data_IF_561067534877
#
_entry.id   IF_561067534877
#
_cell.length_a   1.000
_cell.length_b   1.000
_cell.length_c   1.000
_cell.angle_alpha   90.00
_cell.angle_beta   90.00
_cell.angle_gamma   90.00
#
_symmetry.space_group_name_H-M   'P 1'
#
loop_
_entity.id
_entity.type
_entity.pdbx_description
1 polymer ?
#
# COMPACT_ATOMS: atom_id res chain seq x y z
N UNK A 1 -1.00 -76.31 -16.91
CA UNK A 1 0.19 -75.88 -18.14
C UNK A 1 -0.70 -74.67 -18.35
N UNK A 2 -0.11 -73.42 -17.45
CA UNK A 2 -0.53 -72.48 -17.73
C UNK A 2 0.11 -71.36 -19.21
N UNK A 3 -1.10 -71.36 -20.11
CA UNK A 3 -0.68 -70.84 -20.99
C UNK A 3 -0.40 -69.62 -20.99
N UNK A 4 0.89 -68.45 -21.13
CA UNK A 4 1.55 -67.92 -21.45
C UNK A 4 0.82 -67.19 -22.53
N UNK A 5 0.08 -66.29 -22.27
CA UNK A 5 -0.72 -65.17 -23.19
C UNK A 5 0.45 -64.11 -23.49
N UNK A 6 1.26 -64.53 -24.41
CA UNK A 6 2.27 -63.43 -24.67
C UNK A 6 1.38 -62.18 -25.66
N UNK A 7 1.45 -60.82 -24.93
CA UNK A 7 0.81 -59.56 -25.56
C UNK A 7 1.35 -59.51 -27.07
N UNK A 8 -0.15 -59.29 -27.63
CA UNK A 8 0.66 -59.31 -29.21
C UNK A 8 0.80 -57.68 -29.53
N UNK A 9 1.75 -57.63 -30.53
CA UNK A 9 2.35 -56.51 -31.11
C UNK A 9 1.18 -55.25 -31.42
N UNK A 10 0.02 -55.09 -31.63
CA UNK A 10 -0.79 -54.37 -31.67
C UNK A 10 -1.20 -53.78 -30.17
N UNK A 11 -1.34 -55.04 -29.42
CA UNK A 11 -1.80 -54.39 -27.67
C UNK A 11 -0.81 -53.70 -27.32
N UNK A 12 0.30 -54.12 -27.61
CA UNK A 12 1.30 -53.33 -26.99
C UNK A 12 2.01 -51.91 -27.69
N UNK A 13 1.28 -51.90 -29.00
CA UNK A 13 1.50 -50.30 -29.58
C UNK A 13 0.20 -49.90 -28.96
N UNK A 14 -0.92 -50.33 -28.53
CA UNK A 14 -2.44 -49.33 -28.17
C UNK A 14 -1.71 -49.04 -26.81
N UNK A 15 -1.10 -49.85 -26.12
CA UNK A 15 -0.72 -49.46 -24.54
C UNK A 15 0.93 -49.11 -24.50
N UNK A 16 1.18 -48.55 -25.16
CA UNK A 16 2.34 -47.44 -25.47
C UNK A 16 1.85 -45.84 -25.92
N UNK A 17 0.85 -45.92 -26.91
CA UNK A 17 0.32 -44.76 -26.84
C UNK A 17 -0.68 -44.50 -25.75
N UNK A 18 -1.78 -44.96 -25.20
CA UNK A 18 -2.56 -44.97 -23.88
C UNK A 18 -1.30 -44.49 -23.20
N UNK A 19 -0.53 -45.19 -22.92
CA UNK A 19 0.60 -44.62 -21.21
C UNK A 19 0.83 -43.35 -21.73
N UNK A 20 1.52 -43.01 -23.13
CA UNK A 20 2.16 -41.59 -23.88
C UNK A 20 1.01 -40.51 -23.41
N UNK A 21 -0.26 -41.29 -23.61
CA UNK A 21 -1.36 -39.61 -23.48
C UNK A 21 -1.27 -39.48 -21.88
N UNK A 22 -1.74 -40.42 -21.06
CA UNK A 22 -1.72 -40.02 -19.95
C UNK A 22 -0.24 -39.55 -19.39
N UNK A 23 0.87 -39.85 -19.74
CA UNK A 23 1.91 -39.06 -19.17
C UNK A 23 1.80 -37.78 -19.51
N UNK A 24 1.29 -36.93 -20.98
CA UNK A 24 0.96 -35.90 -21.06
C UNK A 24 0.07 -35.72 -20.33
N UNK A 25 -0.68 -35.98 -20.15
CA UNK A 25 -2.30 -35.35 -19.38
C UNK A 25 -1.58 -35.05 -17.69
N UNK A 26 -0.90 -35.81 -16.91
CA UNK A 26 -0.58 -35.64 -16.03
C UNK A 26 0.76 -34.59 -15.59
N UNK A 27 1.86 -34.62 -16.99
CA UNK A 27 2.70 -33.49 -16.83
C UNK A 27 2.14 -32.20 -17.19
N UNK A 28 1.07 -31.94 -17.93
CA UNK A 28 0.31 -30.70 -17.95
C UNK A 28 -0.32 -30.28 -16.44
N UNK A 29 -0.93 -31.30 -15.39
CA UNK A 29 -1.84 -31.37 -14.78
C UNK A 29 -0.54 -31.10 -13.02
N UNK A 30 0.31 -31.50 -13.30
CA UNK A 30 1.61 -31.33 -12.36
C UNK A 30 2.37 -29.91 -12.65
N UNK A 31 2.63 -29.70 -14.38
CA UNK A 31 2.91 -28.13 -14.42
C UNK A 31 1.94 -27.30 -14.13
N UNK A 32 0.75 -27.20 -13.82
CA UNK A 32 -0.32 -26.25 -13.74
C UNK A 32 -0.36 -26.41 -12.00
N UNK A 33 -0.25 -27.33 -11.38
CA UNK A 33 -0.07 -27.32 -9.76
C UNK A 33 1.12 -26.64 -9.51
N UNK A 34 2.76 -27.31 -10.31
CA UNK A 34 4.24 -26.24 -9.77
C UNK A 34 3.82 -24.45 -10.12
N UNK A 35 3.02 -24.42 -10.85
CA UNK A 35 2.79 -23.12 -11.13
C UNK A 35 2.36 -22.48 -9.92
N UNK A 36 0.50 -22.88 -9.61
CA UNK A 36 -0.49 -22.47 -8.94
C UNK A 36 0.41 -22.57 -7.69
N UNK A 37 1.14 -23.30 -7.11
CA UNK A 37 2.45 -23.64 -5.70
C UNK A 37 3.34 -21.94 -5.74
N UNK A 38 3.83 -21.77 -7.01
CA UNK A 38 4.68 -20.78 -6.96
C UNK A 38 4.15 -19.60 -6.39
N UNK A 39 3.09 -19.42 -6.59
CA UNK A 39 2.08 -18.02 -7.00
C UNK A 39 1.84 -17.79 -5.39
N UNK A 40 1.35 -18.46 -4.96
CA UNK A 40 0.52 -18.62 -3.36
C UNK A 40 1.84 -18.36 -2.41
N UNK A 41 3.26 -19.31 -3.05
CA UNK A 41 3.90 -19.26 -2.05
C UNK A 41 4.43 -17.43 -2.25
N UNK A 42 4.84 -17.08 -3.37
CA UNK A 42 4.79 -15.72 -3.71
C UNK A 42 4.04 -14.40 -2.96
N UNK A 43 2.72 -14.72 -2.99
CA UNK A 43 1.34 -13.80 -2.43
C UNK A 43 1.62 -14.09 -0.60
N UNK A 44 2.16 -15.25 -0.61
CA UNK A 44 2.09 -15.67 1.64
C UNK A 44 3.16 -15.25 1.63
N UNK A 45 4.69 -14.59 0.94
CA UNK A 45 5.56 -14.02 1.71
C UNK A 45 4.81 -12.42 1.40
N UNK A 46 4.54 -11.87 0.38
CA UNK A 46 4.24 -10.48 0.29
C UNK A 46 3.29 -9.98 1.67
N UNK A 47 2.24 -10.96 1.89
CA UNK A 47 1.37 -10.84 2.79
C UNK A 47 2.37 -10.76 4.21
N UNK A 48 3.36 -11.50 4.45
CA UNK A 48 4.26 -11.69 5.88
C UNK A 48 5.04 -10.70 5.79
N UNK A 49 5.15 -9.76 5.08
CA UNK A 49 6.05 -8.67 4.67
C UNK A 49 5.27 -7.18 4.86
N UNK A 50 3.84 -6.92 4.23
CA UNK A 50 3.67 -6.15 3.96
C UNK A 50 2.45 -5.86 5.56
N UNK A 51 1.82 -7.21 5.80
CA UNK A 51 1.19 -6.37 7.05
C UNK A 51 1.37 -6.18 7.83
N UNK A 52 2.91 -6.29 8.85
CA UNK A 52 3.89 -5.34 9.63
C UNK A 52 3.98 -3.70 9.76
N UNK A 53 4.02 -3.60 8.39
CA UNK A 53 4.20 -2.43 7.98
C UNK A 53 3.37 -1.37 7.71
N UNK A 54 1.95 -2.24 7.41
CA UNK A 54 0.78 -1.25 7.06
C UNK A 54 0.17 -1.23 8.70
N UNK A 55 -0.08 -2.22 9.41
CA UNK A 55 0.28 -2.34 11.28
C UNK A 55 0.84 -1.13 11.60
N UNK A 56 2.25 -1.02 11.40
CA UNK A 56 3.07 0.17 12.08
C UNK A 56 2.46 1.63 11.74
N UNK A 57 2.52 1.87 10.28
CA UNK A 57 1.87 2.62 9.70
C UNK A 57 0.73 2.77 10.44
N UNK A 58 -0.11 2.78 10.55
CA UNK A 58 -1.53 2.56 11.16
C UNK A 58 -1.36 2.99 12.39
N UNK A 59 -0.33 2.40 13.47
CA UNK A 59 -0.18 2.95 14.65
C UNK A 59 0.40 4.55 14.86
N UNK A 60 1.16 4.52 14.04
CA UNK A 60 2.36 5.75 13.61
C UNK A 60 1.26 6.76 13.15
N UNK A 61 0.21 6.53 12.28
CA UNK A 61 -0.78 7.81 12.31
C UNK A 61 -1.77 7.99 12.95
N UNK A 62 -2.26 7.06 14.11
CA UNK A 62 -2.98 6.90 14.85
C UNK A 62 -1.89 7.95 16.19
N UNK A 63 -1.18 7.33 16.42
CA UNK A 63 -0.16 8.86 17.36
C UNK A 63 0.26 9.93 16.97
N UNK A 64 -0.21 10.49 15.27
CA UNK A 64 -0.54 11.44 15.12
C UNK A 64 -0.40 12.78 15.73
N UNK A 65 0.18 13.63 16.18
CA UNK A 65 -0.04 15.03 16.82
C UNK A 65 0.01 16.31 16.00
N UNK A 66 -0.90 17.28 16.49
CA UNK A 66 -0.61 18.31 16.25
C UNK A 66 0.50 19.28 16.18
N UNK A 67 1.14 20.00 15.02
CA UNK A 67 2.09 20.65 15.43
C UNK A 67 1.41 21.93 15.92
N UNK A 68 1.72 22.43 17.35
CA UNK A 68 0.88 23.35 18.07
C UNK A 68 1.06 25.22 17.42
N UNK A 69 1.81 24.88 16.44
CA UNK A 69 2.18 26.16 15.19
C UNK A 69 1.33 26.15 14.00
N UNK A 70 0.37 25.25 13.41
CA UNK A 70 -0.06 25.09 12.18
C UNK A 70 -1.53 25.39 12.72
N UNK A 71 -2.07 26.49 13.36
CA UNK A 71 -3.58 26.66 12.95
C UNK A 71 -4.77 26.44 13.16
N UNK A 72 -4.22 24.70 13.86
CA UNK A 72 -5.57 23.88 13.39
C UNK A 72 -5.13 22.22 14.13
N UNK A 73 -6.11 21.70 15.22
CA UNK A 73 -5.73 20.87 15.51
C UNK A 73 -5.16 19.55 14.83
N UNK A 74 -5.03 19.17 13.47
CA UNK A 74 -4.72 18.41 12.45
C UNK A 74 -3.48 17.60 12.34
N UNK A 75 -3.38 16.72 12.28
CA UNK A 75 -2.39 16.06 12.65
C UNK A 75 -1.72 15.41 11.64
N UNK A 76 -2.37 15.84 10.33
CA UNK A 76 -1.61 15.08 8.79
C UNK A 76 -1.68 16.76 8.47
N UNK A 77 0.36 17.24 8.40
CA UNK A 77 1.19 18.48 7.80
C UNK A 77 0.53 18.51 5.80
N UNK A 78 1.15 17.69 5.68
CA UNK A 78 1.08 17.39 3.90
C UNK A 78 0.28 16.36 3.95
N UNK A 79 -0.37 15.73 2.59
CA UNK A 79 -0.31 14.90 2.26
C UNK A 79 -0.55 15.29 0.16
N UNK A 80 -0.48 13.85 -0.67
CA UNK A 80 -0.74 13.60 -1.79
C UNK A 80 -0.77 12.23 -1.88
N UNK A 81 -1.02 12.13 -3.48
CA UNK A 81 -1.62 10.90 -3.58
C UNK A 81 -0.48 9.67 -3.54
N UNK A 82 1.16 9.91 -3.23
CA UNK A 82 2.37 9.05 -3.16
C UNK A 82 2.84 9.32 -1.94
N UNK A 83 2.30 10.64 -1.20
CA UNK A 83 3.59 10.97 -0.15
C UNK A 83 2.26 11.32 1.17
N UNK A 84 2.40 11.56 2.28
CA UNK A 84 2.12 11.30 3.64
C UNK A 84 2.83 12.06 4.61
N UNK A 85 2.77 12.98 5.56
CA UNK A 85 3.43 13.84 6.26
C UNK A 85 2.64 14.38 7.39
N UNK A 86 3.13 13.78 8.87
CA UNK A 86 2.80 14.27 10.22
C UNK A 86 3.62 14.30 11.05
N UNK A 87 3.40 14.61 11.92
CA UNK A 87 3.96 14.56 13.04
C UNK A 87 3.24 13.50 14.23
N UNK A 88 4.87 12.79 14.96
CA UNK A 88 4.17 11.98 15.78
C UNK A 88 5.18 12.28 17.31
N UNK A 89 4.19 11.79 18.36
CA UNK A 89 4.70 12.07 19.31
C UNK A 89 5.28 10.61 20.25
N UNK A 90 5.64 9.49 19.66
CA UNK A 90 5.78 8.56 20.27
C UNK A 90 7.33 8.53 21.12
N UNK A 91 7.71 8.97 20.55
CA UNK A 91 9.32 8.87 21.28
C UNK A 91 9.53 10.46 22.32
N UNK A 92 8.49 10.84 22.86
CA UNK A 92 8.54 12.56 24.20
C UNK A 92 7.72 11.84 25.10
N UNK A 93 8.71 11.56 25.98
CA UNK A 93 8.84 12.28 27.19
C UNK A 93 7.90 13.27 27.19
N UNK A 94 7.05 14.33 28.57
CA UNK A 94 6.20 14.80 28.81
C UNK A 94 6.94 16.41 28.12
N UNK A 95 8.39 16.74 27.46
CA UNK A 95 8.62 17.77 26.89
C UNK A 95 9.74 17.93 25.38
N UNK A 96 9.77 16.41 25.33
CA UNK A 96 10.18 16.47 23.66
C UNK A 96 9.08 16.81 22.58
N UNK A 97 10.01 17.34 21.89
CA UNK A 97 9.11 17.92 20.61
C UNK A 97 9.10 16.36 19.27
N UNK A 98 7.92 16.34 18.65
CA UNK A 98 7.85 15.49 17.85
C UNK A 98 8.36 15.44 16.75
N UNK A 99 8.62 14.22 16.42
CA UNK A 99 9.50 13.26 15.55
C UNK A 99 8.34 13.87 13.85
N UNK A 100 8.96 14.11 13.11
CA UNK A 100 8.22 14.05 11.25
C UNK A 100 8.67 13.16 10.65
N UNK A 101 7.57 12.48 10.25
CA UNK A 101 7.00 11.11 9.65
C UNK A 101 6.90 11.73 8.60
N UNK A 102 7.44 11.11 7.04
CA UNK A 102 7.47 10.99 5.43
C UNK A 102 7.51 9.49 5.05
N UNK A 103 6.32 9.29 4.75
CA UNK A 103 6.01 7.93 3.87
C UNK A 103 5.57 8.82 2.36
N UNK A 104 6.70 7.98 1.50
CA UNK A 104 6.29 8.64 0.42
C UNK A 104 6.88 7.48 -0.93
N UNK A 105 6.46 7.26 -2.28
CA UNK A 105 6.21 6.48 -2.86
C UNK A 105 8.19 7.26 -3.37
N UNK A 106 8.81 6.48 -4.26
CA UNK A 106 10.08 6.23 -4.41
C UNK A 106 10.68 5.50 -5.76
N UNK A 107 11.48 5.86 -6.36
CA UNK A 107 12.10 4.99 -7.40
C UNK A 107 10.99 4.27 -8.46
N UNK A 108 9.77 4.97 -8.76
CA UNK A 108 8.52 4.82 -9.71
C UNK A 108 9.05 4.13 -11.14
N UNK A 109 8.50 3.11 -11.47
CA UNK A 109 8.93 3.27 -12.61
C UNK A 109 8.16 3.93 -13.96
N UNK A 110 7.54 5.17 -13.76
CA UNK A 110 7.01 5.91 -14.84
C UNK A 110 7.63 6.94 -13.59
N UNK A 111 8.14 6.82 -13.09
CA UNK A 111 8.40 8.50 -12.51
C UNK A 111 7.21 9.33 -11.24
N UNK A 112 7.04 10.26 -11.94
CA UNK A 112 6.16 11.16 -11.12
C UNK A 112 4.64 11.17 -11.58
N UNK A 113 4.48 9.71 -12.79
CA UNK A 113 3.41 9.49 -12.85
C UNK A 113 3.05 7.74 -12.33
N UNK A 114 3.74 7.60 -11.12
CA UNK A 114 3.50 6.12 -10.43
C UNK A 114 4.06 5.16 -11.18
N UNK A 115 3.24 4.24 -11.70
CA UNK A 115 3.70 2.99 -11.56
C UNK A 115 3.98 1.84 -10.53
N UNK A 116 5.49 1.14 -10.68
CA UNK A 116 5.93 0.16 -9.55
C UNK A 116 6.73 1.27 -8.99
N UNK A 117 6.58 0.80 -7.48
CA UNK A 117 7.10 2.09 -6.59
C UNK A 117 7.69 1.51 -5.44
N UNK A 118 8.79 1.81 -4.74
CA UNK A 118 9.37 1.72 -3.25
C UNK A 118 8.81 2.61 -2.55
N UNK A 119 7.78 2.16 -1.54
CA UNK A 119 7.50 2.27 -0.10
C UNK A 119 8.51 2.89 0.69
N UNK A 120 8.98 4.10 0.54
CA UNK A 120 10.15 4.87 1.69
C UNK A 120 9.41 5.57 2.92
N UNK A 121 10.10 4.99 4.50
CA UNK A 121 9.29 6.11 5.96
C UNK A 121 11.12 6.88 5.69
N UNK A 122 11.06 8.15 5.57
CA UNK A 122 11.77 9.12 5.98
C UNK A 122 11.81 9.60 7.82
N UNK A 123 12.16 9.82 8.35
CA UNK A 123 11.97 10.40 9.95
C UNK A 123 13.36 11.64 9.99
N UNK A 124 12.69 12.43 10.39
CA UNK A 124 13.40 14.08 10.65
C UNK A 124 12.92 14.20 12.12
N UNK A 125 14.63 14.35 12.89
CA UNK A 125 14.26 14.72 14.50
C UNK A 125 14.42 16.34 14.37
N UNK A 126 13.46 16.85 14.98
CA UNK A 126 13.74 18.19 15.80
C UNK A 126 14.67 18.91 15.76
N UNK A 127 15.31 19.77 15.23
CA UNK A 127 16.95 20.72 15.52
C UNK A 127 17.15 21.32 16.50
N UNK A 128 15.85 21.53 17.14
CA UNK A 128 15.66 22.40 18.64
C UNK A 128 14.60 21.70 19.35
N UNK A 129 14.32 20.43 19.94
CA UNK A 129 13.80 19.58 20.63
C UNK A 129 12.99 20.45 21.63
N UNK A 130 13.57 21.25 22.38
CA UNK A 130 13.44 22.06 23.52
C UNK A 130 12.71 23.75 23.20
N UNK A 131 11.95 23.63 21.73
CA UNK A 131 11.28 24.60 21.57
C UNK A 131 10.07 24.41 21.84
N UNK A 132 8.82 25.23 22.13
CA UNK A 132 7.63 25.05 23.13
C UNK A 132 6.56 24.89 21.51
N UNK A 133 6.66 25.46 20.94
CA UNK A 133 5.90 25.58 19.42
C UNK A 133 6.25 26.08 17.98
N UNK A 134 7.53 26.00 17.87
CA UNK A 134 7.69 26.31 16.49
C UNK A 134 9.57 25.09 16.39
N UNK A 135 8.73 23.86 16.14
CA UNK A 135 10.31 22.58 15.88
C UNK A 135 10.54 22.86 14.54
N UNK A 136 12.04 23.23 14.24
CA UNK A 136 12.70 23.35 13.33
C UNK A 136 13.01 21.59 12.76
N UNK A 137 12.71 21.45 11.56
CA UNK A 137 13.25 20.08 10.98
C UNK A 137 14.58 20.32 10.41
N UNK A 138 15.55 19.53 9.82
CA UNK A 138 16.80 19.91 9.17
C UNK A 138 16.13 19.33 7.51
N UNK A 139 17.05 19.49 6.47
CA UNK A 139 16.87 19.21 5.55
C UNK A 139 16.88 18.18 4.97
N UNK A 140 17.91 16.86 5.68
CA UNK A 140 17.79 15.53 5.10
C UNK A 140 17.39 14.64 6.71
N UNK A 141 17.11 13.86 5.99
CA UNK A 141 16.28 13.03 7.25
C UNK A 141 17.28 11.98 7.99
N UNK A 142 17.29 11.71 9.74
CA UNK A 142 17.77 11.26 10.52
C UNK A 142 17.69 9.58 10.28
N UNK A 143 16.67 9.38 9.61
CA UNK A 143 16.51 7.56 9.68
C UNK A 143 15.93 7.70 8.10
N UNK A 144 16.01 7.23 7.40
CA UNK A 144 15.64 6.31 6.14
C UNK A 144 15.04 5.40 5.89
N UNK A 145 14.13 4.16 6.03
CA UNK A 145 13.96 3.27 5.77
C UNK A 145 13.14 2.87 4.77
N UNK A 146 13.74 1.88 3.71
CA UNK A 146 12.75 1.06 2.59
C UNK A 146 11.51 0.32 3.53
N UNK A 147 10.47 0.25 3.26
CA UNK A 147 8.88 -0.46 3.90
C UNK A 147 8.89 -1.81 2.68
N UNK A 148 8.48 -1.28 1.41
CA UNK A 148 7.99 -2.29 0.87
C UNK A 148 8.38 -2.03 -0.68
N UNK A 149 8.81 -3.02 -1.67
CA UNK A 149 9.14 -2.75 -2.61
C UNK A 149 8.33 -3.15 -3.56
N UNK A 150 7.76 -3.14 -5.05
CA UNK A 150 6.56 -3.12 -5.96
C UNK A 150 5.13 -2.71 -5.63
N UNK A 151 5.14 -1.52 -4.91
CA UNK A 151 4.13 -1.17 -4.70
C UNK A 151 3.40 -0.47 -5.72
N UNK A 152 2.29 -0.73 -6.39
CA UNK A 152 1.51 -0.12 -7.71
C UNK A 152 0.94 0.83 -7.18
N UNK A 153 1.25 2.04 -7.58
CA UNK A 153 0.56 3.28 -7.41
C UNK A 153 0.09 4.22 -8.59
N UNK A 154 -0.98 4.76 -8.80
CA UNK A 154 -0.75 6.06 -9.87
C UNK A 154 -1.61 6.81 -9.20
N UNK A 155 -1.21 8.33 -9.72
CA UNK A 155 -1.64 9.49 -9.52
C UNK A 155 -2.92 8.97 -10.03
N UNK A 156 -3.72 9.82 -8.83
CA UNK A 156 -5.39 10.31 -9.29
C UNK A 156 -5.85 11.02 -10.56
N UNK A 157 -6.78 10.35 -11.11
CA UNK A 157 -7.08 10.79 -12.36
C UNK A 157 -8.51 11.93 -12.80
N UNK A 158 -8.09 13.59 -12.38
CA UNK A 158 -8.95 14.14 -11.99
C UNK A 158 -9.53 14.89 -13.65
N UNK A 159 -10.68 14.73 -14.05
CA UNK A 159 -11.43 15.42 -15.23
C UNK A 159 -12.08 17.11 -14.64
N UNK A 160 -11.07 17.60 -13.95
CA UNK A 160 -11.53 18.82 -13.52
C UNK A 160 -12.47 19.07 -11.99
N UNK A 161 -12.76 18.57 -11.45
CA UNK A 161 -13.66 18.36 -10.10
C UNK A 161 -12.78 18.64 -9.09
N UNK A 162 -13.28 19.51 -8.25
CA UNK A 162 -12.59 19.57 -6.78
C UNK A 162 -13.61 18.18 -5.69
N UNK A 163 -14.50 18.07 -6.31
CA UNK A 163 -14.46 16.63 -5.19
C UNK A 163 -14.08 15.36 -6.46
N UNK A 164 -13.39 14.43 -5.65
CA UNK A 164 -13.03 13.21 -5.96
C UNK A 164 -13.88 11.85 -5.41
N UNK A 165 -14.07 11.24 -6.66
CA UNK A 165 -14.76 9.56 -6.24
C UNK A 165 -13.63 8.78 -5.71
N UNK A 166 -14.16 8.01 -4.91
CA UNK A 166 -13.39 6.57 -4.71
C UNK A 166 -12.71 6.24 -5.44
N UNK A 167 -13.35 5.64 -6.86
CA UNK A 167 -12.86 5.08 -8.03
C UNK A 167 -11.65 5.63 -8.74
N UNK A 168 -12.09 7.24 -8.83
CA UNK A 168 -10.83 8.35 -9.29
C UNK A 168 -9.46 8.35 -8.47
N UNK A 169 -9.57 7.84 -6.86
CA UNK A 169 -8.63 7.93 -5.98
C UNK A 169 -8.09 6.28 -6.00
N UNK A 170 -8.54 5.75 -6.39
CA UNK A 170 -8.52 3.82 -5.87
C UNK A 170 -7.16 3.63 -6.20
N UNK A 171 -6.66 4.30 -7.08
CA UNK A 171 -4.85 3.30 -7.49
C UNK A 171 -4.32 4.54 -7.23
N UNK A 172 -4.25 5.49 -5.77
CA UNK A 172 -3.45 6.31 -5.32
C UNK A 172 -3.29 5.59 -3.88
N UNK A 173 -1.85 5.56 -2.88
CA UNK A 173 -1.51 4.97 -1.88
C UNK A 173 -2.18 5.57 -0.84
N UNK A 174 -2.44 7.14 -0.63
CA UNK A 174 -3.06 7.87 0.04
C UNK A 174 -4.14 8.98 -0.17
N UNK A 175 -5.31 9.05 0.09
CA UNK A 175 -6.40 9.98 0.05
C UNK A 175 -6.71 9.83 1.58
N UNK A 176 -7.89 11.28 1.85
CA UNK A 176 -8.75 11.45 2.70
C UNK A 176 -9.65 11.53 2.64
N UNK A 177 -10.87 11.37 3.65
CA UNK A 177 -11.73 11.96 3.67
C UNK A 177 -12.06 12.96 4.80
N UNK A 178 -12.99 13.54 4.21
CA UNK A 178 -14.13 14.75 4.83
C UNK A 178 -15.20 14.25 5.02
N UNK A 179 -15.51 14.25 6.11
CA UNK A 179 -17.69 14.11 6.54
C UNK A 179 -17.81 16.33 6.37
N UNK A 180 -18.68 16.18 5.41
CA UNK A 180 -19.31 17.91 5.22
C UNK A 180 -21.10 17.59 5.53
N UNK A 181 -21.25 18.61 5.84
CA UNK A 181 -23.11 18.44 5.88
C UNK A 181 -23.74 18.52 4.93
N UNK A 182 -24.26 17.47 4.42
CA UNK A 182 -25.12 17.31 3.26
C UNK A 182 -25.76 18.52 3.08
N UNK A 183 -26.53 17.97 1.43
CA UNK A 183 -27.79 19.02 1.38
C UNK A 183 -29.04 18.85 2.10
N UNK A 184 -29.08 17.21 2.51
CA UNK A 184 -30.26 16.67 2.82
C UNK A 184 -30.03 16.24 4.66
N UNK A 185 -29.25 17.25 5.19
CA UNK A 185 -29.10 17.15 6.82
C UNK A 185 -28.06 16.14 6.87
N UNK A 186 -27.89 14.77 6.33
CA UNK A 186 -26.98 13.69 6.65
C UNK A 186 -25.40 14.45 5.79
N UNK A 187 -24.72 13.58 7.06
CA UNK A 187 -23.38 13.67 6.37
C UNK A 187 -22.67 13.19 5.17
N UNK A 188 -22.11 13.84 4.39
CA UNK A 188 -21.52 13.13 3.18
C UNK A 188 -20.35 13.31 2.84
N UNK A 189 -19.64 12.59 2.55
CA UNK A 189 -18.31 11.54 2.50
C UNK A 189 -17.75 12.85 1.40
N UNK A 190 -17.16 13.41 1.74
CA UNK A 190 -16.08 14.19 0.53
C UNK A 190 -14.86 13.70 0.25
N UNK A 191 -14.06 13.43 -0.63
CA UNK A 191 -13.01 12.47 -0.97
C UNK A 191 -11.86 13.29 -1.35
N UNK A 192 -10.33 13.21 -1.35
CA UNK A 192 -9.22 14.06 -1.65
C UNK A 192 -8.41 13.42 -1.72
N UNK A 193 -7.60 13.57 -2.73
CA UNK A 193 -6.12 13.24 -2.76
C UNK A 193 -5.02 13.86 -2.58
N UNK A 194 -4.93 15.11 -2.07
CA UNK A 194 -4.42 16.17 -1.62
C UNK A 194 -5.28 16.92 -0.67
N UNK A 195 -3.98 17.90 0.48
CA UNK A 195 -4.79 18.93 1.38
C UNK A 195 -4.79 19.80 0.80
N UNK A 196 -4.33 20.32 -0.24
CA UNK A 196 -5.02 21.20 -1.00
C UNK A 196 -6.20 21.53 -1.53
N UNK A 197 -7.10 20.72 -1.97
CA UNK A 197 -7.84 19.70 -2.26
C UNK A 197 -8.93 20.55 -1.15
N UNK A 198 -8.60 20.52 -0.57
CA UNK A 198 -9.46 20.65 0.97
C UNK A 198 -9.69 22.18 1.29
N UNK A 199 -8.51 22.84 0.71
CA UNK A 199 -8.63 24.46 0.64
C UNK A 199 -7.62 24.54 2.04
N UNK A 200 -7.25 23.80 2.43
CA UNK A 200 -5.93 23.95 4.00
C UNK A 200 -4.76 23.06 4.03
N UNK A 201 -4.00 23.59 4.14
CA UNK A 201 -2.83 23.17 5.34
C UNK A 201 -2.60 23.50 6.52
N UNK A 202 -2.38 22.97 7.45
CA UNK A 202 -2.12 21.60 7.35
C UNK A 202 -3.81 20.89 6.92
N UNK A 203 -3.63 19.74 6.59
CA UNK A 203 -4.72 18.56 6.16
C UNK A 203 -6.24 18.66 6.97
N UNK A 204 -7.47 19.15 6.54
CA UNK A 204 -8.81 18.64 7.31
C UNK A 204 -9.23 17.86 7.11
N UNK A 205 -9.18 16.59 7.48
CA UNK A 205 -9.83 15.52 7.12
C UNK A 205 -9.82 14.96 8.24
N UNK A 206 -11.04 13.50 7.93
CA UNK A 206 -10.85 13.44 9.24
C UNK A 206 -10.66 11.34 9.45
N UNK A 207 -10.46 11.37 8.00
CA UNK A 207 -9.94 9.92 7.66
C UNK A 207 -8.47 9.91 6.84
N UNK A 208 -7.91 9.33 7.16
CA UNK A 208 -6.48 8.89 6.16
C UNK A 208 -6.77 7.64 5.77
N UNK A 209 -6.76 7.48 4.45
CA UNK A 209 -7.28 5.94 3.83
C UNK A 209 -5.62 5.24 2.93
N UNK A 210 -5.37 3.98 3.32
CA UNK A 210 -4.38 3.71 2.81
C UNK A 210 -4.74 2.78 1.90
N UNK A 211 -4.66 2.90 0.28
CA UNK A 211 -4.47 1.87 -0.56
C UNK A 211 -3.40 0.96 -1.18
N UNK A 212 -3.02 0.15 -0.64
CA UNK A 212 -1.70 -0.67 -1.04
C UNK A 212 -1.99 -1.75 -1.64
N UNK A 213 -0.77 -1.51 -2.78
CA UNK A 213 -1.52 -2.40 -4.16
C UNK A 213 -0.02 -3.09 -4.30
N UNK A 214 0.31 -4.44 -3.99
CA UNK A 214 1.89 -4.39 -4.27
C UNK A 214 1.91 -6.02 -5.21
N UNK A 215 2.77 -5.66 -6.17
CA UNK A 215 3.12 -7.02 -7.39
C UNK A 215 4.17 -7.89 -6.73
N UNK A 216 3.59 -9.09 -6.76
CA UNK A 216 5.05 -10.12 -6.31
C UNK A 216 6.18 -10.28 -7.19
N UNK A 217 7.55 -10.13 -6.84
CA UNK A 217 8.94 -9.94 -7.65
C UNK A 217 8.60 -11.09 -8.64
N UNK A 218 8.42 -11.84 -8.10
CA UNK A 218 8.41 -13.43 -9.21
C UNK A 218 7.12 -13.60 -9.76
N UNK A 219 6.12 -12.33 -10.05
CA UNK A 219 4.81 -12.65 -10.61
C UNK A 219 5.17 -12.26 -12.27
N UNK A 220 4.78 -12.96 -13.07
CA UNK A 220 4.24 -13.06 -14.41
C UNK A 220 3.06 -12.28 -14.20
N UNK A 221 2.89 -11.23 -15.49
CA UNK A 221 1.60 -10.50 -15.71
C UNK A 221 0.66 -10.70 -15.33
N UNK A 222 0.46 -12.16 -15.21
CA UNK A 222 -1.05 -12.71 -14.95
C UNK A 222 -1.58 -12.89 -13.35
N UNK A 223 -0.53 -12.90 -12.71
CA UNK A 223 -1.03 -13.02 -10.98
C UNK A 223 -1.91 -11.83 -10.44
N UNK A 224 -2.79 -12.19 -9.35
CA UNK A 224 -3.06 -11.26 -8.80
C UNK A 224 -2.60 -10.59 -7.73
N UNK A 225 -2.31 -9.34 -7.74
CA UNK A 225 -1.93 -8.02 -7.13
C UNK A 225 -2.44 -8.41 -5.81
N UNK A 226 -1.55 -7.59 -4.67
CA UNK A 226 -1.96 -8.49 -3.00
C UNK A 226 -2.53 -6.88 -2.94
N UNK A 227 -3.88 -6.74 -2.79
CA UNK A 227 -4.29 -5.22 -2.30
C UNK A 227 -4.85 -5.75 -1.15
N UNK A 228 -4.15 -4.26 -0.07
CA UNK A 228 -4.63 -4.01 1.40
C UNK A 228 -5.23 -2.55 1.33
N UNK A 229 -6.40 -2.46 1.44
CA UNK A 229 -7.31 -1.72 2.40
C UNK A 229 -7.47 -0.83 3.69
N UNK A 230 -6.82 0.12 4.35
CA UNK A 230 -7.39 0.55 5.59
C UNK A 230 -7.71 1.99 5.68
N UNK A 231 -8.58 2.29 6.63
CA UNK A 231 -8.87 3.50 6.86
C UNK A 231 -8.56 3.62 8.41
N UNK A 232 -8.02 5.18 8.34
CA UNK A 232 -7.37 4.94 9.48
C UNK A 232 -8.34 6.87 10.04
N UNK A 233 -9.13 6.44 11.29
CA UNK A 233 -9.36 7.82 12.12
C UNK A 233 -8.49 8.73 12.90
N UNK A 234 -8.27 9.63 12.71
CA UNK A 234 -7.42 10.41 13.33
C UNK A 234 -7.60 11.01 14.62
N UNK A 235 -6.63 11.43 15.31
CA UNK A 235 -7.35 11.50 17.30
C UNK A 235 -7.53 12.29 17.35
N UNK A 236 -7.58 13.59 16.79
CA UNK A 236 -8.59 15.22 16.83
C UNK A 236 -9.55 15.72 15.89
N UNK A 237 -9.87 14.65 15.07
CA UNK A 237 -10.85 14.94 14.00
C UNK A 237 -12.19 14.21 13.88
#
# INVERSE_FOLDING_TARGET
>A
MASDSGISVPELMISTLIIGFVMAIVGSLMSGVLRDWGVQESLAAVQEESRPVVRDMLIQIRQSTSSLSALGNNPVSEMSWDTLVFYSDRIGDDNDAPEKHVYELVDCTNGTNGGQCSLQLSIYNPTNPTALENWDYGATPDRVDMLLENVIAEPPVNDSNPAWTETEVAESLFYMIRWEPGSSGNPERVVSAACDDLGSSPCDGNLVVISLAINPSNAREYLSTFELYEEVRLRNA
#
